data_IF_143034562481
#
_entry.id   IF_143034562481
#
_cell.length_a   1.000
_cell.length_b   1.000
_cell.length_c   1.000
_cell.angle_alpha   90.00
_cell.angle_beta   90.00
_cell.angle_gamma   90.00
#
_symmetry.space_group_name_H-M   'P 1'
#
loop_
_entity.id
_entity.type
_entity.pdbx_description
1 polymer ?
#
# COMPACT_ATOMS: atom_id res chain seq x y z
N UNK A 1 65.84 10.47 -64.89
CA UNK A 1 65.47 9.81 -63.48
C UNK A 1 64.92 8.41 -63.25
N UNK A 2 65.52 7.64 -62.29
CA UNK A 2 65.53 6.07 -62.05
C UNK A 2 64.24 5.77 -61.92
N UNK A 3 63.95 4.89 -62.15
CA UNK A 3 62.46 3.43 -61.89
C UNK A 3 62.19 3.11 -60.37
N UNK A 4 63.81 3.44 -59.62
CA UNK A 4 63.95 3.32 -58.13
C UNK A 4 63.29 4.27 -57.47
N UNK A 5 63.36 5.29 -58.10
CA UNK A 5 62.45 6.57 -56.96
C UNK A 5 60.74 6.80 -56.99
N UNK A 6 60.13 6.06 -58.64
CA UNK A 6 58.51 5.93 -58.23
C UNK A 6 58.55 4.91 -57.95
N UNK A 7 59.15 3.59 -57.56
CA UNK A 7 59.01 2.29 -56.67
C UNK A 7 59.24 2.37 -55.11
N UNK A 8 59.77 3.45 -54.78
CA UNK A 8 60.23 3.69 -53.68
C UNK A 8 58.86 4.79 -52.94
N UNK A 9 58.24 5.62 -54.15
CA UNK A 9 57.03 6.38 -53.77
C UNK A 9 56.07 5.68 -53.59
N UNK A 10 55.51 4.81 -54.20
CA UNK A 10 54.98 3.77 -54.24
C UNK A 10 54.42 3.03 -53.37
N UNK A 11 55.87 2.68 -52.87
CA UNK A 11 55.65 1.16 -51.23
C UNK A 11 55.60 2.68 -50.01
N UNK A 12 56.06 3.66 -50.20
CA UNK A 12 55.72 4.85 -49.39
C UNK A 12 54.21 5.41 -49.36
N UNK A 13 53.59 5.43 -50.17
CA UNK A 13 51.86 5.56 -50.11
C UNK A 13 51.09 4.28 -49.83
N UNK A 14 51.47 3.41 -50.12
CA UNK A 14 50.64 1.93 -49.68
C UNK A 14 50.93 1.94 -48.39
N UNK A 15 52.29 1.60 -47.94
CA UNK A 15 52.62 1.79 -46.54
C UNK A 15 51.16 3.15 -45.61
N UNK A 16 51.56 4.08 -45.95
CA UNK A 16 50.60 5.13 -45.16
C UNK A 16 49.46 4.60 -46.06
N UNK A 17 48.87 4.16 -46.62
CA UNK A 17 47.63 3.76 -46.89
C UNK A 17 47.23 2.71 -45.59
N UNK A 18 47.90 1.96 -45.39
CA UNK A 18 47.77 0.55 -44.43
C UNK A 18 47.68 0.98 -42.84
N UNK A 19 48.88 1.99 -42.72
CA UNK A 19 48.84 2.50 -41.20
C UNK A 19 47.65 3.13 -40.95
N UNK A 20 47.07 4.42 -42.09
CA UNK A 20 45.46 4.74 -41.71
C UNK A 20 44.93 3.81 -41.29
N UNK A 21 44.32 3.09 -42.77
CA UNK A 21 43.23 2.26 -42.15
C UNK A 21 43.48 1.28 -40.68
N UNK A 22 44.63 0.58 -40.53
CA UNK A 22 45.01 -0.13 -39.41
C UNK A 22 44.58 0.75 -38.11
N UNK A 23 44.97 2.49 -38.22
CA UNK A 23 44.52 3.24 -37.14
C UNK A 23 43.60 3.36 -37.03
N UNK A 24 42.41 3.83 -37.75
CA UNK A 24 40.72 4.09 -37.83
C UNK A 24 40.42 2.32 -37.43
N UNK A 25 40.36 1.34 -37.93
CA UNK A 25 40.17 0.38 -37.70
C UNK A 25 40.15 -0.11 -35.99
N UNK A 26 41.38 0.05 -35.48
CA UNK A 26 41.72 0.38 -34.23
C UNK A 26 40.83 1.64 -33.06
N UNK A 27 40.13 2.49 -33.93
CA UNK A 27 39.47 3.37 -33.45
C UNK A 27 38.24 3.23 -33.47
N UNK A 28 37.86 2.46 -34.32
CA UNK A 28 36.40 1.23 -34.59
C UNK A 28 36.33 0.64 -33.47
N UNK A 29 37.26 -0.10 -33.02
CA UNK A 29 37.35 -0.90 -32.02
C UNK A 29 36.91 -0.66 -30.63
N UNK A 30 37.74 0.34 -30.39
CA UNK A 30 37.64 1.23 -29.68
C UNK A 30 36.39 2.11 -29.03
N UNK A 31 35.51 2.20 -30.25
CA UNK A 31 34.61 3.21 -30.35
C UNK A 31 33.41 1.70 -29.71
N UNK A 32 33.19 0.72 -30.70
CA UNK A 32 32.16 -0.51 -30.29
C UNK A 32 32.85 -1.22 -29.03
N UNK A 33 33.55 -1.04 -28.48
CA UNK A 33 34.48 -1.73 -26.86
C UNK A 33 33.69 -0.63 -26.07
N UNK A 34 33.92 0.69 -26.53
CA UNK A 34 33.08 1.94 -25.30
C UNK A 34 31.68 1.55 -25.46
N UNK A 35 30.78 1.78 -26.57
CA UNK A 35 29.91 1.53 -26.60
C UNK A 35 29.21 -0.05 -25.94
N UNK A 36 29.76 -1.17 -26.19
CA UNK A 36 29.79 -2.37 -25.71
C UNK A 36 29.96 -2.40 -23.89
N UNK A 37 30.50 -1.22 -23.48
CA UNK A 37 31.21 -1.50 -21.93
C UNK A 37 29.56 0.21 -21.86
N UNK A 38 29.52 0.79 -22.49
CA UNK A 38 28.02 1.37 -21.81
C UNK A 38 26.94 1.13 -21.94
N UNK A 39 26.51 -0.31 -22.97
CA UNK A 39 25.24 -1.00 -22.98
C UNK A 39 25.50 -1.72 -22.02
N UNK A 40 26.62 -2.17 -21.41
CA UNK A 40 26.77 -3.33 -20.10
C UNK A 40 26.26 -2.33 -18.98
N UNK A 41 26.49 -0.97 -18.62
CA UNK A 41 26.41 -0.33 -17.60
C UNK A 41 24.67 -0.28 -17.57
N UNK A 42 24.47 0.20 -18.57
CA UNK A 42 22.99 0.31 -18.88
C UNK A 42 22.30 -0.41 -18.39
N UNK A 43 22.06 -2.00 -19.01
CA UNK A 43 21.58 -3.06 -18.84
C UNK A 43 22.04 -2.88 -17.22
N UNK A 44 23.29 -3.61 -16.63
CA UNK A 44 23.22 -3.69 -15.49
C UNK A 44 22.44 -2.79 -14.46
N UNK A 45 22.28 -1.02 -14.77
CA UNK A 45 21.50 -0.85 -14.11
C UNK A 45 19.68 -0.64 -14.62
N UNK A 46 19.66 -0.89 -15.50
CA UNK A 46 18.18 -0.98 -15.54
C UNK A 46 17.61 -2.48 -15.02
N UNK A 47 18.40 -3.63 -14.94
CA UNK A 47 18.54 -4.70 -14.29
C UNK A 47 18.12 -4.35 -12.55
N UNK A 48 19.06 -3.58 -12.00
CA UNK A 48 18.82 -3.44 -10.91
C UNK A 48 17.56 -2.58 -10.36
N UNK A 49 17.28 -1.62 -11.01
CA UNK A 49 15.96 -1.06 -11.23
C UNK A 49 14.78 -1.79 -11.66
N UNK A 50 14.77 -2.62 -12.17
CA UNK A 50 14.04 -3.68 -12.23
C UNK A 50 13.76 -4.79 -11.27
N UNK A 51 14.85 -5.19 -10.12
CA UNK A 51 15.03 -5.92 -9.20
C UNK A 51 14.95 -4.91 -8.00
N UNK A 52 14.82 -4.44 -7.99
CA UNK A 52 14.14 -2.80 -7.04
C UNK A 52 12.88 -2.90 -7.22
N UNK A 53 12.04 -2.41 -8.44
CA UNK A 53 10.57 -2.91 -8.57
C UNK A 53 10.20 -3.71 -7.82
N UNK A 54 10.40 -4.94 -8.56
CA UNK A 54 10.16 -6.27 -7.91
C UNK A 54 10.09 -6.39 -6.55
N UNK A 55 11.19 -6.00 -5.51
CA UNK A 55 11.23 -6.58 -4.30
C UNK A 55 10.06 -5.20 -3.91
N UNK A 56 10.19 -3.73 -4.19
CA UNK A 56 8.59 -2.75 -3.82
C UNK A 56 7.73 -3.65 -4.02
N UNK A 57 7.42 -4.71 -5.25
CA UNK A 57 6.06 -5.05 -5.10
C UNK A 57 5.68 -5.90 -5.02
N UNK A 58 6.74 -6.54 -4.39
CA UNK A 58 6.28 -7.94 -3.28
C UNK A 58 5.89 -7.60 -1.93
N UNK A 59 6.70 -6.26 -1.50
CA UNK A 59 6.09 -6.32 -0.14
C UNK A 59 4.48 -6.27 0.10
N UNK A 60 4.43 -7.01 0.71
CA UNK A 60 3.02 -7.66 1.04
C UNK A 60 2.54 -5.90 1.88
N UNK A 61 1.44 -5.40 1.69
CA UNK A 61 0.32 -4.22 2.37
C UNK A 61 -0.51 -4.37 2.78
N UNK A 62 -0.68 -3.97 4.25
CA UNK A 62 -1.78 -3.94 5.08
C UNK A 62 -2.21 -2.91 5.57
N UNK A 63 -3.41 -2.48 5.68
CA UNK A 63 -4.17 -1.06 6.25
C UNK A 63 -5.19 -1.43 7.41
N UNK A 64 -4.99 -0.59 8.34
CA UNK A 64 -5.55 -0.99 9.68
C UNK A 64 -7.01 -0.70 9.06
N UNK A 65 -8.65 -1.69 9.70
CA UNK A 65 -9.23 -1.65 9.32
C UNK A 65 -9.99 -0.92 9.48
N UNK A 66 -10.97 -0.25 8.46
CA UNK A 66 -11.87 0.76 8.71
C UNK A 66 -12.76 0.43 9.55
N UNK A 67 -12.90 0.34 10.53
CA UNK A 67 -14.36 -0.24 11.54
C UNK A 67 -15.17 0.76 12.34
N UNK A 68 -14.91 2.39 12.10
CA UNK A 68 -15.58 3.21 12.77
C UNK A 68 -15.01 3.26 14.24
N UNK A 69 -14.06 2.67 14.96
CA UNK A 69 -13.53 2.76 15.90
C UNK A 69 -11.72 3.48 15.86
N UNK A 70 -11.80 4.71 16.31
CA UNK A 70 -10.40 5.83 15.92
C UNK A 70 -9.55 5.07 17.09
N UNK A 71 -9.51 4.22 17.72
CA UNK A 71 -8.75 3.33 19.37
C UNK A 71 -7.98 1.88 18.22
N UNK A 72 -8.63 1.81 16.54
CA UNK A 72 -7.89 0.37 16.32
C UNK A 72 -6.60 1.12 15.82
N UNK A 73 -5.84 0.47 16.31
CA UNK A 73 -4.67 0.66 16.17
C UNK A 73 -3.35 -0.03 15.48
N UNK A 74 -3.91 -1.13 15.26
CA UNK A 74 -3.82 -2.71 14.92
C UNK A 74 -4.41 -3.18 13.70
N UNK A 75 -3.24 -4.52 13.02
CA UNK A 75 -4.10 -4.68 11.67
C UNK A 75 -3.84 -6.61 11.85
N UNK A 76 -4.69 -7.55 12.04
CA UNK A 76 -4.31 -9.02 11.80
C UNK A 76 -3.98 -9.40 10.47
N UNK A 77 -2.34 -10.00 9.72
CA UNK A 77 -1.98 -10.11 9.14
C UNK A 77 -1.14 -11.60 9.35
N UNK A 78 -1.99 -12.18 8.14
CA UNK A 78 -1.21 -13.47 7.92
C UNK A 78 -0.17 -13.40 6.87
N UNK A 79 0.88 -14.71 7.16
CA UNK A 79 2.03 -15.29 6.15
C UNK A 79 1.57 -16.77 6.23
N UNK A 80 1.76 -16.91 4.91
CA UNK A 80 1.76 -18.93 4.31
C UNK A 80 2.53 -18.88 3.64
N UNK A 81 3.75 -20.00 3.45
CA UNK A 81 4.71 -20.63 2.86
C UNK A 81 4.47 -21.91 1.32
N UNK A 82 4.38 -21.47 0.93
CA UNK A 82 3.86 -22.89 -0.06
C UNK A 82 5.54 -23.42 -0.45
N UNK A 83 5.71 -24.71 0.10
CA UNK A 83 6.88 -25.24 -0.22
C UNK A 83 6.77 -26.84 -0.76
N UNK A 84 7.60 -27.24 -1.96
CA UNK A 84 7.68 -29.07 -2.21
C UNK A 84 8.96 -29.42 -2.11
N UNK A 85 9.13 -30.37 -1.55
CA UNK A 85 10.39 -31.16 -1.53
C UNK A 85 10.38 -31.77 -3.22
N UNK A 86 11.27 -31.82 -3.87
CA UNK A 86 10.83 -33.09 -5.47
C UNK A 86 10.50 -34.07 -5.10
N UNK A 87 11.75 -34.76 -3.47
CA UNK A 87 11.34 -36.21 -3.13
C UNK A 87 10.47 -36.29 -2.54
N UNK A 88 9.72 -35.17 -1.95
CA UNK A 88 8.48 -35.42 -1.31
C UNK A 88 8.63 -35.74 0.00
N UNK A 89 9.67 -35.32 0.45
CA UNK A 89 9.95 -35.10 2.08
C UNK A 89 8.83 -34.47 2.80
N UNK A 90 8.99 -34.24 4.25
CA UNK A 90 8.01 -33.58 5.21
C UNK A 90 9.57 -32.23 5.13
N UNK A 91 8.78 -31.50 5.29
CA UNK A 91 9.04 -30.04 5.20
C UNK A 91 9.37 -29.41 6.85
N UNK A 92 10.30 -28.89 7.63
CA UNK A 92 10.04 -28.22 8.72
C UNK A 92 10.44 -26.46 8.70
N UNK A 93 9.35 -26.00 9.11
CA UNK A 93 9.76 -24.59 9.01
C UNK A 93 10.17 -23.68 10.17
N UNK A 94 10.43 -22.26 10.03
CA UNK A 94 11.13 -21.68 11.03
C UNK A 94 10.99 -20.11 10.80
N UNK A 95 9.69 -19.45 11.38
CA UNK A 95 9.75 -17.77 11.40
C UNK A 95 10.92 -17.30 11.85
N UNK A 96 11.64 -16.18 11.79
CA UNK A 96 12.52 -15.28 12.18
C UNK A 96 11.71 -14.23 11.67
N UNK A 97 11.49 -13.24 12.66
CA UNK A 97 11.54 -12.14 12.87
C UNK A 97 12.62 -11.27 12.44
N UNK A 98 12.87 -10.66 11.63
CA UNK A 98 14.08 -10.15 11.26
C UNK A 98 14.52 -8.40 11.45
N UNK A 99 13.04 -7.75 11.51
CA UNK A 99 12.85 -6.06 11.82
C UNK A 99 11.65 -5.91 12.23
N UNK A 100 11.55 -4.83 12.73
CA UNK A 100 10.58 -4.16 13.01
C UNK A 100 9.83 -4.56 15.03
N UNK A 101 9.06 -3.94 14.92
CA UNK A 101 8.26 -4.07 16.28
C UNK A 101 8.42 -5.50 16.75
N UNK A 102 8.41 -6.33 18.12
CA UNK A 102 8.24 -7.35 18.09
C UNK A 102 6.66 -8.27 17.91
N UNK A 103 6.44 -9.02 17.28
CA UNK A 103 4.94 -9.23 17.36
C UNK A 103 5.27 -10.81 17.82
N UNK A 104 4.25 -11.07 18.63
CA UNK A 104 3.82 -12.96 18.21
C UNK A 104 3.08 -13.70 17.38
N UNK A 105 4.03 -14.51 16.85
CA UNK A 105 3.21 -15.16 15.87
C UNK A 105 2.78 -16.83 16.51
N UNK A 106 1.58 -16.73 15.91
CA UNK A 106 0.73 -17.52 15.75
C UNK A 106 -0.07 -18.36 14.64
N UNK A 107 -0.08 -20.18 14.84
CA UNK A 107 -0.10 -20.53 16.25
C UNK A 107 1.62 -21.18 17.01
N UNK A 108 2.21 -21.29 16.36
CA UNK A 108 3.99 -20.54 16.54
C UNK A 108 4.77 -21.24 15.20
N UNK A 109 5.88 -20.34 15.45
CA UNK A 109 6.78 -19.84 14.42
C UNK A 109 7.30 -21.39 13.39
N UNK A 110 7.12 -22.38 13.73
CA UNK A 110 6.81 -23.71 13.59
C UNK A 110 6.28 -24.07 12.00
N UNK A 111 5.01 -23.54 12.01
CA UNK A 111 3.88 -23.51 11.02
C UNK A 111 4.26 -23.37 9.77
N UNK A 112 3.89 -23.93 8.42
CA UNK A 112 3.91 -23.16 7.11
C UNK A 112 2.89 -22.08 7.20
N UNK A 113 1.54 -21.80 7.90
CA UNK A 113 1.00 -20.63 8.09
C UNK A 113 1.06 -19.87 9.73
N UNK A 114 1.25 -18.55 9.38
CA UNK A 114 1.39 -17.86 10.63
C UNK A 114 0.69 -16.49 10.26
N UNK A 115 0.30 -16.47 12.13
CA UNK A 115 -0.56 -14.65 11.96
C UNK A 115 0.00 -13.76 13.20
N UNK A 116 0.10 -13.07 12.77
CA UNK A 116 0.26 -11.85 13.97
C UNK A 116 -0.58 -10.77 14.33
N UNK A 117 -0.79 -9.94 15.10
CA UNK A 117 -1.09 -8.64 15.02
C UNK A 117 0.13 -7.61 15.44
N UNK A 118 -0.31 -6.43 14.62
CA UNK A 118 0.86 -5.27 14.44
C UNK A 118 0.15 -4.16 13.97
N UNK A 119 0.82 -3.11 14.82
CA UNK A 119 0.93 -1.82 14.33
C UNK A 119 1.42 -1.47 13.47
N UNK A 120 0.91 0.40 13.35
CA UNK A 120 1.92 0.70 11.67
C UNK A 120 3.32 0.53 11.70
N UNK A 121 3.81 0.09 10.78
CA UNK A 121 5.15 0.18 10.40
C UNK A 121 5.76 -0.62 9.36
N UNK A 122 6.94 -1.35 9.22
CA UNK A 122 7.74 -2.20 8.18
C UNK A 122 8.22 -3.17 9.10
N UNK A 123 7.94 -4.61 8.61
CA UNK A 123 8.22 -5.99 9.57
C UNK A 123 8.73 -6.71 8.19
N UNK A 124 9.67 -7.31 8.74
CA UNK A 124 10.68 -8.29 7.89
C UNK A 124 10.77 -9.43 8.48
N UNK A 125 10.22 -10.63 7.86
CA UNK A 125 10.08 -11.95 8.04
C UNK A 125 10.84 -12.91 7.41
N UNK A 126 11.51 -14.08 7.70
CA UNK A 126 12.36 -14.82 7.11
C UNK A 126 11.95 -16.02 7.65
N UNK A 127 11.63 -16.89 6.75
CA UNK A 127 11.53 -18.86 6.66
C UNK A 127 12.03 -19.06 6.26
N UNK A 128 12.93 -20.19 7.41
CA UNK A 128 13.52 -21.01 7.03
C UNK A 128 12.64 -22.59 6.48
N UNK A 129 13.27 -23.14 5.94
CA UNK A 129 12.42 -24.10 5.26
C UNK A 129 13.28 -25.41 4.90
N UNK A 130 13.27 -26.68 5.94
CA UNK A 130 14.40 -27.57 5.68
C UNK A 130 13.79 -29.33 5.78
N UNK A 131 14.72 -29.61 4.90
CA UNK A 131 13.86 -30.80 4.43
C UNK A 131 14.36 -32.35 5.07
N UNK A 132 13.94 -33.27 5.45
CA UNK A 132 14.30 -34.18 6.09
C UNK A 132 15.90 -34.71 6.32
N UNK A 133 16.69 -34.27 5.05
CA UNK A 133 18.14 -34.61 4.93
C UNK A 133 18.98 -33.36 5.32
N UNK A 134 18.60 -32.46 6.18
CA UNK A 134 18.98 -31.14 6.54
C UNK A 134 19.25 -30.02 6.02
N UNK A 135 18.87 -30.23 4.53
CA UNK A 135 19.08 -28.92 3.42
C UNK A 135 18.10 -27.60 3.73
N UNK A 136 18.46 -26.73 4.03
CA UNK A 136 17.60 -25.86 4.09
C UNK A 136 17.70 -24.82 3.15
N UNK A 137 16.91 -24.38 2.86
CA UNK A 137 16.25 -22.74 1.91
C UNK A 137 15.40 -22.19 3.42
N UNK A 138 15.78 -20.64 2.59
CA UNK A 138 15.11 -19.02 3.01
C UNK A 138 14.24 -18.56 2.25
N UNK A 139 12.88 -17.87 2.35
CA UNK A 139 12.64 -16.99 2.03
C UNK A 139 12.08 -15.77 2.68
N UNK A 140 12.48 -14.72 2.12
CA UNK A 140 12.06 -13.58 2.96
C UNK A 140 10.59 -12.63 2.70
N UNK A 141 10.17 -12.06 3.49
CA UNK A 141 8.70 -10.81 3.34
C UNK A 141 8.79 -10.04 4.02
N UNK A 142 8.70 -8.55 3.18
CA UNK A 142 8.45 -7.54 3.46
C UNK A 142 6.97 -7.52 4.22
N UNK A 143 6.49 -7.00 5.17
CA UNK A 143 5.12 -6.53 5.65
C UNK A 143 4.74 -5.03 5.49
N UNK A 144 4.76 -4.22 5.44
CA UNK A 144 3.91 -2.88 5.80
C UNK A 144 2.83 -2.30 6.15
N UNK A 145 2.26 -2.45 7.30
CA UNK A 145 1.70 -1.56 7.61
C UNK A 145 0.97 0.04 8.18
N UNK A 146 -0.08 0.51 7.08
CA UNK A 146 0.12 1.51 6.85
C UNK A 146 -1.66 1.84 7.76
N UNK A 147 -1.70 3.13 8.46
CA UNK A 147 -2.89 3.88 9.24
C UNK A 147 -4.28 3.38 8.39
N UNK A 148 -5.28 3.43 9.31
CA UNK A 148 -6.72 3.47 8.63
C UNK A 148 -7.04 5.01 8.08
N UNK A 149 -7.17 4.68 6.74
CA UNK A 149 -7.65 6.24 6.24
C UNK A 149 -8.90 6.88 6.68
N UNK A 150 -8.69 8.58 6.89
CA UNK A 150 -10.02 8.77 7.12
C UNK A 150 -10.48 10.19 6.50
N UNK A 151 -11.41 9.61 5.35
CA UNK A 151 -12.20 11.30 4.41
C UNK A 151 -13.07 11.93 5.45
N UNK A 152 -13.30 13.08 5.37
CA UNK A 152 -14.35 14.15 5.79
C UNK A 152 -16.06 13.64 4.79
N UNK A 153 -17.00 13.60 5.51
CA UNK A 153 -18.30 13.15 5.30
C UNK A 153 -19.00 14.18 3.85
N UNK A 154 -19.60 14.13 3.30
CA UNK A 154 -19.60 14.86 2.20
C UNK A 154 -21.75 14.89 2.72
N UNK A 155 -21.62 16.35 2.65
CA UNK A 155 -22.76 16.79 2.90
C UNK A 155 -23.67 17.38 2.08
N UNK A 156 -24.84 17.62 1.57
CA UNK A 156 -25.72 18.45 0.58
C UNK A 156 -26.71 18.63 1.68
N UNK A 157 -27.32 20.36 1.29
CA UNK A 157 -28.46 20.46 2.14
C UNK A 157 -29.23 21.48 1.07
N UNK A 158 -30.74 20.49 1.36
CA UNK A 158 -31.64 20.72 0.02
C UNK A 158 -32.52 21.76 0.97
N UNK A 159 -33.31 22.83 0.38
CA UNK A 159 -34.13 23.77 0.77
C UNK A 159 -35.47 23.13 -0.28
N UNK A 160 -36.80 22.17 0.29
CA UNK A 160 -37.94 22.01 -0.96
C UNK A 160 -38.13 23.52 -1.10
N UNK A 161 -38.88 24.25 -1.44
CA UNK A 161 -39.73 25.00 -1.82
C UNK A 161 -41.28 24.94 -1.50
N UNK A 162 -41.17 25.53 -0.77
CA UNK A 162 -43.03 25.25 -0.07
C UNK A 162 -43.65 26.24 -1.07
N UNK A 163 -44.33 25.67 -1.97
CA UNK A 163 -45.60 26.85 -2.70
C UNK A 163 -46.74 26.98 -2.13
N UNK A 164 -46.27 28.42 -1.34
CA UNK A 164 -47.10 29.11 -0.87
C UNK A 164 -48.35 29.54 -1.50
N UNK A 165 -49.21 28.94 -2.10
CA UNK A 165 -50.10 29.41 -2.67
C UNK A 165 -51.18 30.58 -1.34
N UNK A 166 -51.53 31.59 -1.80
CA UNK A 166 -51.71 32.49 -0.28
C UNK A 166 -53.22 32.00 -0.33
N UNK A 167 -53.53 31.30 1.07
CA UNK A 167 -55.23 30.89 1.68
C UNK A 167 -55.76 32.53 1.96
N UNK A 168 -56.06 33.33 0.90
CA UNK A 168 -57.31 34.65 1.63
C UNK A 168 -58.76 34.35 2.00
N UNK A 169 -59.25 33.92 2.68
CA UNK A 169 -60.51 34.34 3.58
C UNK A 169 -61.31 33.51 4.32
N UNK A 170 -61.29 34.11 5.35
CA UNK A 170 -62.18 34.03 6.23
C UNK A 170 -62.47 34.29 7.43
N UNK A 171 -62.73 35.50 7.93
CA UNK A 171 -62.97 35.92 9.73
C UNK A 171 -63.85 36.57 9.77
N UNK A 172 -65.37 36.07 10.08
CA UNK A 172 -66.25 37.15 11.16
C UNK A 172 -67.47 36.50 11.74
N UNK A 173 -67.49 36.75 13.49
CA UNK A 173 -68.57 36.56 13.82
C UNK A 173 -68.30 35.88 14.86
N UNK A 174 -68.59 36.09 16.22
CA UNK A 174 -69.91 36.24 17.04
C UNK A 174 -69.89 36.69 18.74
N UNK A 175 -70.16 37.79 18.92
CA UNK A 175 -70.56 38.01 20.48
C UNK A 175 -71.38 37.91 21.07
N UNK A 176 -71.03 38.22 22.95
CA UNK A 176 -72.58 38.55 23.93
C UNK A 176 -72.59 37.71 24.60
N UNK A 177 -71.98 37.66 25.65
CA UNK A 177 -72.39 37.98 27.28
C UNK A 177 -73.24 36.93 27.96
N UNK A 178 -72.89 37.32 29.69
CA UNK A 178 -73.75 35.92 30.83
C UNK A 178 -74.79 36.23 31.19
N UNK A 179 -75.25 34.97 32.07
CA UNK A 179 -76.01 35.33 33.30
C UNK A 179 -75.82 34.38 34.71
N UNK A 180 -76.02 34.82 35.65
CA UNK A 180 -75.91 34.26 37.14
C UNK A 180 -77.25 33.99 37.67
N UNK A 181 -77.07 32.97 38.03
CA UNK A 181 -77.82 32.87 39.77
C UNK A 181 -77.57 31.41 40.51
N UNK A 182 -76.88 31.94 42.08
CA UNK A 182 -77.41 30.86 42.81
C UNK A 182 -78.67 30.40 43.55
N UNK A 183 -78.82 28.81 43.99
CA UNK A 183 -79.98 29.18 45.34
C UNK A 183 -79.74 28.19 45.95
N UNK A 184 -80.13 28.50 47.54
CA UNK A 184 -79.75 27.77 48.34
C UNK A 184 -80.08 26.29 48.78
N UNK A 185 -79.55 25.80 50.21
CA UNK A 185 -79.57 26.13 51.64
C UNK A 185 -79.06 25.13 52.32
N UNK A 186 -78.82 25.68 53.65
CA UNK A 186 -78.42 24.14 55.30
C UNK A 186 -79.58 23.68 55.51
N UNK A 187 -79.49 23.30 56.62
CA UNK A 187 -78.57 23.21 57.89
C UNK A 187 -78.58 21.86 58.45
N UNK A 188 -77.70 21.44 59.47
CA UNK A 188 -77.79 20.95 60.73
C UNK A 188 -76.08 20.43 60.78
N UNK A 189 -75.98 20.32 61.59
CA UNK A 189 -75.79 20.59 64.00
C UNK A 189 -74.79 20.32 64.35
N UNK A 190 -74.30 20.54 65.62
CA UNK A 190 -73.62 20.70 66.45
C UNK A 190 -71.94 20.34 67.46
N UNK A 191 -72.30 21.20 68.21
CA UNK A 191 -70.71 20.95 69.52
C UNK A 191 -69.90 21.53 69.27
N UNK A 192 -68.97 22.15 70.03
CA UNK A 192 -69.06 22.46 71.74
C UNK A 192 -67.61 23.15 72.00
N UNK A 193 -68.09 23.71 73.17
CA UNK A 193 -67.49 24.54 74.22
C UNK A 193 -66.39 25.53 73.69
N UNK A 194 -67.20 26.67 75.25
CA UNK A 194 -65.70 27.16 76.06
C UNK A 194 -65.98 28.74 75.92
#
# INVERSE_FOLDING_TARGET
MSTTNATMLLIVCFLGLLTTKVLDDRQRAREIEKQNRIRARVLAEEQERQRLAEIELAKCRVTIPHDGDKETITAMVGLNVTAVDPEKDELKYEWIQSRGNPVELKPNPGSAEVTFEGGVGEYVFTVNITDSYGITVNEEQTVVISKEPNEPPNADVQCPLQDQTPVMAEAKAKAEAPKEEKKAEAPKEKAEKK
#
